data_IF_691107485489
#
_entry.id   IF_691107485489
#
_cell.length_a   1.000
_cell.length_b   1.000
_cell.length_c   1.000
_cell.angle_alpha   90.00
_cell.angle_beta   90.00
_cell.angle_gamma   90.00
#
_symmetry.space_group_name_H-M   'P 1'
#
loop_
_entity.id
_entity.type
_entity.pdbx_description
1 polymer ?
#
# COMPACT_ATOMS: atom_id res chain seq x y z
N UNK A 1 -5.91 11.34 -23.36
CA UNK A 1 -5.24 12.19 -22.69
C UNK A 1 -5.52 12.85 -21.65
N UNK A 2 -4.85 12.47 -20.16
CA UNK A 2 -5.52 13.07 -19.20
C UNK A 2 -6.10 14.36 -19.02
N UNK A 3 -7.54 14.37 -18.26
CA UNK A 3 -8.22 15.70 -18.49
C UNK A 3 -7.62 17.20 -17.76
N UNK A 4 -6.26 16.84 -16.65
CA UNK A 4 -5.53 17.65 -16.14
C UNK A 4 -4.33 18.11 -17.59
N UNK A 5 -4.58 17.16 -18.45
CA UNK A 5 -3.28 18.23 -19.49
C UNK A 5 -3.69 19.34 -20.32
N UNK A 6 -5.05 18.67 -20.74
CA UNK A 6 -5.58 19.95 -21.35
C UNK A 6 -6.16 21.34 -20.63
N UNK A 7 -6.22 21.20 -19.38
CA UNK A 7 -6.12 22.73 -18.38
C UNK A 7 -4.88 23.43 -18.17
N UNK A 8 -3.83 22.86 -18.23
CA UNK A 8 -2.76 23.39 -18.41
C UNK A 8 -2.40 24.32 -19.59
N UNK A 9 -2.85 23.88 -21.12
CA UNK A 9 -2.44 24.40 -21.89
C UNK A 9 -3.42 25.95 -22.48
N UNK A 10 -4.73 25.30 -21.73
CA UNK A 10 -5.84 26.71 -21.79
C UNK A 10 -5.37 27.69 -21.06
N UNK A 11 -4.20 27.78 -19.69
CA UNK A 11 -4.26 28.91 -19.01
C UNK A 11 -2.72 29.84 -19.83
N UNK A 12 -2.10 29.37 -20.65
CA UNK A 12 -0.62 30.36 -21.00
C UNK A 12 -1.78 31.20 -22.08
N UNK A 13 -2.60 30.90 -22.39
CA UNK A 13 -3.61 32.01 -23.38
C UNK A 13 -4.17 32.92 -23.58
N UNK A 14 -4.01 33.47 -21.92
CA UNK A 14 -5.15 34.47 -21.47
C UNK A 14 -4.23 35.51 -20.15
N UNK A 15 -2.78 35.54 -20.52
CA UNK A 15 -2.99 36.61 -19.38
C UNK A 15 -2.44 37.99 -20.26
N UNK A 16 -3.33 38.79 -20.16
CA UNK A 16 -3.26 40.35 -20.16
C UNK A 16 -4.37 41.07 -19.40
N UNK A 17 -4.19 41.56 -18.27
CA UNK A 17 -4.85 43.05 -17.74
C UNK A 17 -5.22 42.95 -15.60
N UNK A 18 -4.13 43.07 -15.63
CA UNK A 18 -4.59 44.70 -14.08
C UNK A 18 -5.46 43.79 -13.21
N UNK A 19 -4.97 43.93 -11.72
CA UNK A 19 -5.52 44.30 -10.46
C UNK A 19 -6.34 43.63 -9.79
N UNK A 20 -5.66 44.13 -8.39
CA UNK A 20 -6.18 42.88 -7.05
C UNK A 20 -7.17 44.04 -6.20
N UNK A 21 -7.68 44.28 -4.67
CA UNK A 21 -7.99 42.34 -4.31
C UNK A 21 -9.49 42.47 -3.83
N UNK A 22 -10.06 41.34 -3.85
CA UNK A 22 -11.30 40.69 -3.17
C UNK A 22 -11.31 39.60 -2.30
N UNK A 23 -11.11 39.33 -1.21
CA UNK A 23 -11.24 38.06 -0.57
C UNK A 23 -12.41 37.44 -0.57
N UNK A 24 -13.25 36.84 -2.09
CA UNK A 24 -13.98 35.58 -1.83
C UNK A 24 -13.18 34.67 -2.63
N UNK A 25 -13.60 32.97 -2.08
CA UNK A 25 -12.43 32.29 -2.82
C UNK A 25 -13.44 31.99 -4.44
N UNK A 26 -13.24 32.03 -5.25
CA UNK A 26 -14.39 31.97 -6.52
C UNK A 26 -13.95 29.87 -6.77
N UNK A 27 -15.23 29.51 -6.68
CA UNK A 27 -15.57 27.90 -7.02
C UNK A 27 -14.81 27.70 -8.32
N UNK A 28 -13.93 28.28 -9.32
CA UNK A 28 -13.81 28.58 -10.38
C UNK A 28 -11.89 28.69 -10.80
N UNK A 29 -10.75 28.58 -9.61
CA UNK A 29 -9.37 28.42 -9.87
C UNK A 29 -8.91 27.39 -9.45
N UNK A 30 -8.36 26.44 -10.47
CA UNK A 30 -7.84 25.18 -9.76
C UNK A 30 -6.47 25.74 -8.63
N UNK A 31 -7.07 25.66 -7.25
CA UNK A 31 -6.31 25.86 -6.20
C UNK A 31 -4.88 24.94 -6.33
N UNK A 32 -3.44 25.12 -6.86
CA UNK A 32 -2.31 24.50 -7.56
C UNK A 32 -2.24 23.85 -5.72
N UNK A 33 -2.06 24.46 -4.41
CA UNK A 33 -2.10 24.15 -3.37
C UNK A 33 -3.10 22.37 -3.43
N UNK A 34 -4.38 22.78 -3.03
CA UNK A 34 -4.70 21.40 -3.13
C UNK A 34 -4.88 20.23 -4.40
N UNK A 35 -4.22 20.49 -5.74
CA UNK A 35 -4.08 19.81 -6.64
C UNK A 35 -2.55 18.89 -6.18
N UNK A 36 -1.45 19.95 -5.67
CA UNK A 36 -0.48 19.30 -5.11
C UNK A 36 -0.83 18.46 -3.98
N UNK A 37 -1.64 18.86 -3.32
CA UNK A 37 -2.00 17.84 -2.42
C UNK A 37 -2.68 16.74 -2.42
N UNK A 38 -3.48 16.55 -3.66
CA UNK A 38 -4.56 15.49 -3.69
C UNK A 38 -3.16 14.40 -4.57
N UNK A 39 -2.46 15.41 -5.24
CA UNK A 39 -1.25 14.56 -6.40
C UNK A 39 -0.10 13.75 -5.39
N UNK A 40 0.63 14.77 -4.01
CA UNK A 40 1.10 13.94 -2.87
C UNK A 40 0.01 12.76 -2.32
N UNK A 41 -1.19 12.68 -2.62
CA UNK A 41 -2.01 11.78 -1.62
C UNK A 41 -2.25 10.81 -2.16
N UNK A 42 -2.04 11.00 -3.85
CA UNK A 42 -2.07 9.60 -4.67
C UNK A 42 -1.13 8.86 -5.25
N UNK A 43 0.53 9.67 -4.62
CA UNK A 43 1.74 9.14 -5.02
C UNK A 43 2.27 8.50 -3.51
N UNK A 44 1.47 9.06 -2.34
CA UNK A 44 1.47 8.45 -1.11
C UNK A 44 0.72 7.24 -1.05
N UNK A 45 -0.22 7.02 -1.93
CA UNK A 45 -0.68 5.29 -2.04
C UNK A 45 -0.16 4.58 -2.13
N UNK A 46 1.01 3.99 -1.55
CA UNK A 46 1.94 3.11 -1.71
C UNK A 46 1.07 1.86 -2.40
N UNK A 47 1.09 1.25 -3.79
CA UNK A 47 -0.15 0.38 -4.55
C UNK A 47 0.67 -0.87 -3.80
N UNK A 48 0.65 -0.93 -2.65
CA UNK A 48 1.21 -2.67 -1.67
C UNK A 48 -0.32 -3.30 -2.24
N UNK A 49 0.27 -4.01 -2.91
CA UNK A 49 -0.38 -5.49 -3.34
C UNK A 49 0.00 -6.20 -1.99
N UNK A 50 -0.69 -6.19 -1.27
CA UNK A 50 -0.84 -7.13 0.25
C UNK A 50 -0.80 -8.51 -0.19
N UNK A 51 -1.82 -9.19 -1.28
CA UNK A 51 -1.77 -10.10 -1.44
C UNK A 51 -0.35 -10.94 -1.89
N UNK A 52 0.35 -10.03 -2.84
CA UNK A 52 1.68 -10.41 -3.27
C UNK A 52 2.64 -10.06 -2.33
N UNK A 53 2.59 -9.46 -1.74
CA UNK A 53 3.74 -9.26 -0.14
C UNK A 53 3.65 -10.40 0.50
N UNK A 54 2.56 -10.65 1.05
CA UNK A 54 2.09 -11.96 1.93
C UNK A 54 2.86 -13.40 1.21
N UNK A 55 2.10 -13.21 0.04
CA UNK A 55 2.96 -14.83 -0.79
C UNK A 55 4.22 -14.54 -0.61
N UNK A 56 5.11 -13.95 -0.88
CA UNK A 56 6.93 -13.66 -1.15
C UNK A 56 7.19 -13.69 0.62
N UNK A 57 6.19 -13.28 1.15
CA UNK A 57 6.80 -13.47 2.75
C UNK A 57 6.80 -14.95 3.44
N UNK A 58 5.75 -15.54 2.53
CA UNK A 58 5.60 -17.08 2.78
C UNK A 58 7.08 -17.79 2.21
N UNK A 59 6.73 -17.62 1.32
CA UNK A 59 7.46 -18.48 0.54
C UNK A 59 9.37 -18.48 1.20
N UNK A 60 9.33 -17.13 1.27
CA UNK A 60 10.97 -17.07 2.39
C UNK A 60 10.99 -17.45 2.88
N UNK A 61 10.01 -17.27 4.05
CA UNK A 61 10.06 -18.09 5.50
C UNK A 61 10.08 -18.98 5.18
N UNK A 62 9.01 -20.07 4.46
CA UNK A 62 9.39 -21.56 4.19
C UNK A 62 10.59 -21.92 3.62
N UNK A 63 10.83 -21.43 2.47
CA UNK A 63 12.56 -22.07 2.35
C UNK A 63 13.48 -21.75 3.18
N UNK A 64 13.43 -20.81 4.47
CA UNK A 64 14.45 -20.09 5.44
C UNK A 64 14.45 -21.08 6.27
N UNK A 65 12.76 -21.57 6.58
CA UNK A 65 12.51 -23.12 7.83
C UNK A 65 13.09 -23.79 7.34
N UNK A 66 12.34 -24.32 5.95
CA UNK A 66 13.63 -25.94 5.12
C UNK A 66 15.20 -26.03 5.68
N UNK A 67 15.70 -24.64 5.42
CA UNK A 67 17.00 -24.57 5.27
C UNK A 67 17.37 -24.80 6.75
N UNK A 68 16.46 -24.37 7.98
CA UNK A 68 17.02 -24.51 9.26
C UNK A 68 17.37 -25.31 9.77
N UNK A 69 15.63 -26.49 9.42
CA UNK A 69 15.52 -27.74 9.83
C UNK A 69 16.25 -28.34 9.48
N UNK A 70 16.89 -28.51 8.24
CA UNK A 70 17.81 -29.38 7.79
C UNK A 70 19.22 -29.42 8.46
N UNK A 71 19.40 -28.55 8.56
CA UNK A 71 20.29 -28.22 9.99
C UNK A 71 20.57 -28.39 11.68
N UNK A 72 19.30 -28.66 11.60
CA UNK A 72 19.45 -28.97 13.54
C UNK A 72 20.36 -29.94 14.16
N UNK A 73 20.81 -30.60 13.86
CA UNK A 73 21.88 -31.62 14.40
C UNK A 73 23.03 -30.96 15.42
N UNK A 74 22.96 -29.66 14.82
CA UNK A 74 23.97 -28.57 16.17
C UNK A 74 23.66 -27.15 16.06
N UNK A 75 21.99 -27.14 16.71
CA UNK A 75 21.62 -25.89 16.63
C UNK A 75 22.24 -25.25 17.99
N UNK A 76 22.15 -23.96 18.01
CA UNK A 76 22.45 -23.03 19.55
C UNK A 76 20.70 -22.81 19.70
N UNK A 77 20.92 -23.04 20.98
CA UNK A 77 19.33 -22.44 21.56
C UNK A 77 18.78 -21.02 21.13
N UNK A 78 19.43 -20.27 20.50
CA UNK A 78 19.29 -19.23 19.70
C UNK A 78 18.23 -19.84 17.65
N UNK A 79 19.03 -20.36 17.50
CA UNK A 79 18.44 -21.34 16.30
C UNK A 79 16.60 -21.84 16.26
N UNK A 80 17.20 -22.65 17.76
CA UNK A 80 15.77 -23.22 17.91
C UNK A 80 14.49 -22.30 18.17
N UNK A 81 15.07 -21.06 18.72
CA UNK A 81 14.04 -19.49 19.24
C UNK A 81 13.74 -19.09 18.08
N UNK A 82 14.59 -19.19 16.89
CA UNK A 82 14.60 -18.42 15.28
C UNK A 82 13.82 -19.12 14.52
N UNK A 83 13.54 -21.09 14.25
CA UNK A 83 12.75 -22.13 14.17
C UNK A 83 11.49 -21.68 14.87
N UNK A 84 11.06 -21.38 15.76
CA UNK A 84 9.44 -21.60 16.49
C UNK A 84 8.95 -20.10 15.76
N UNK A 85 9.81 -18.71 16.04
CA UNK A 85 9.45 -17.46 15.34
C UNK A 85 8.73 -17.68 13.72
N UNK A 86 9.88 -18.61 13.44
CA UNK A 86 9.32 -18.56 11.68
C UNK A 86 8.03 -19.49 11.58
N UNK A 87 7.79 -20.50 12.31
CA UNK A 87 7.04 -21.30 12.24
C UNK A 87 5.58 -20.56 12.51
N UNK A 88 5.45 -19.58 14.03
CA UNK A 88 4.55 -18.70 14.08
C UNK A 88 4.07 -17.41 13.27
N UNK A 89 5.28 -17.39 12.22
CA UNK A 89 5.44 -16.13 11.57
C UNK A 89 4.40 -17.16 9.90
N UNK A 90 4.79 -18.23 9.78
CA UNK A 90 4.46 -19.04 8.48
C UNK A 90 2.82 -19.33 8.97
N UNK A 91 2.35 -19.64 10.05
CA UNK A 91 1.12 -19.51 10.33
C UNK A 91 0.08 -18.66 10.39
N UNK A 92 1.33 -17.08 10.61
CA UNK A 92 -0.06 -15.74 10.51
C UNK A 92 -0.07 -15.65 9.09
N UNK A 93 1.20 -16.10 8.28
CA UNK A 93 1.05 -15.41 6.93
C UNK A 93 0.47 -16.25 6.39
N UNK A 94 -0.12 -17.78 6.55
CA UNK A 94 -1.33 -18.56 5.97
C UNK A 94 -2.52 -17.79 6.20
N UNK A 95 -2.90 -17.27 7.68
CA UNK A 95 -4.38 -17.02 7.63
C UNK A 95 -4.58 -15.75 6.78
N UNK A 96 -3.40 -14.56 6.82
CA UNK A 96 -3.43 -13.53 6.01
C UNK A 96 -4.07 -13.24 4.58
N UNK A 97 -3.22 -14.58 3.95
CA UNK A 97 -3.39 -15.50 2.43
C UNK A 97 -4.98 -15.62 2.06
N UNK A 98 -5.16 -16.21 3.30
CA UNK A 98 -6.53 -16.81 3.10
C UNK A 98 -8.25 -15.81 3.26
N UNK A 99 -7.22 -15.23 4.55
CA UNK A 99 -8.45 -13.95 4.41
C UNK A 99 -8.10 -13.11 3.58
N UNK A 100 -7.13 -12.72 2.85
CA UNK A 100 -6.96 -11.69 1.34
C UNK A 100 -7.97 -12.00 0.17
N UNK A 101 -8.04 -13.39 0.28
CA UNK A 101 -8.92 -14.57 -0.98
C UNK A 101 -10.14 -14.58 -0.42
N UNK A 102 -10.49 -14.37 0.63
CA UNK A 102 -12.12 -14.15 0.90
C UNK A 102 -12.36 -12.43 0.78
N UNK A 103 -11.82 -11.55 0.97
CA UNK A 103 -11.75 -10.32 0.64
C UNK A 103 -11.85 -10.24 -0.87
N UNK A 104 -10.96 -10.69 -1.74
CA UNK A 104 -10.52 -10.44 -2.80
C UNK A 104 -12.42 -11.24 -3.50
N UNK A 105 -12.81 -12.24 -3.40
CA UNK A 105 -14.11 -13.11 -3.51
C UNK A 105 -15.18 -12.50 -3.06
N UNK A 106 -15.10 -10.92 -2.40
CA UNK A 106 -16.05 -10.33 -2.18
C UNK A 106 -15.73 -9.15 -2.86
N UNK A 107 -15.35 -8.58 -3.67
CA UNK A 107 -14.85 -7.80 -4.29
C UNK A 107 -13.72 -6.48 -3.85
N UNK A 108 -13.20 -6.91 -2.52
CA UNK A 108 -12.88 -5.80 -1.71
C UNK A 108 -11.03 -6.51 -2.34
N UNK A 109 -10.91 -4.94 -3.19
CA UNK A 109 -8.96 -5.35 -3.37
C UNK A 109 -8.28 -4.42 -2.63
N UNK A 110 -7.40 -5.00 -2.34
CA UNK A 110 -5.82 -4.61 -1.30
C UNK A 110 -6.51 -4.36 0.29
N UNK A 111 -6.98 -4.77 0.51
CA UNK A 111 -7.19 -5.04 2.05
C UNK A 111 -6.07 -5.01 2.68
N UNK A 112 -6.05 -3.68 3.68
CA UNK A 112 -4.88 -3.94 4.77
C UNK A 112 -5.00 -4.85 5.73
N UNK A 113 -3.59 -5.76 5.98
CA UNK A 113 -3.86 -7.28 6.64
C UNK A 113 -3.74 -6.88 8.63
N UNK A 114 -3.39 -5.18 8.13
CA UNK A 114 -3.28 -4.90 9.51
C UNK A 114 -4.50 -3.80 10.39
N UNK A 115 -5.34 -4.21 9.18
CA UNK A 115 -6.72 -3.63 10.16
C UNK A 115 -7.09 -4.57 10.60
N UNK A 116 -7.78 -4.41 11.45
CA UNK A 116 -8.41 -5.43 12.50
C UNK A 116 -10.13 -5.42 11.69
N UNK A 117 -10.43 -6.80 11.72
CA UNK A 117 -11.37 -7.13 10.96
C UNK A 117 -12.59 -6.97 12.07
N UNK A 118 -12.89 -5.69 11.40
CA UNK A 118 -15.05 -5.49 12.03
C UNK A 118 -15.38 -6.82 12.20
N UNK A 119 -15.84 -7.60 13.61
CA UNK A 119 -16.11 -8.42 13.51
C UNK A 119 -17.90 -8.63 11.99
N UNK A 120 -17.73 -9.64 11.59
CA UNK A 120 -19.01 -9.79 10.77
C UNK A 120 -19.49 -10.91 11.09
#
# INVERSE_FOLDING_TARGET
MPRYQKLINECDSKSAANSAPQQQQPLGTPNVGYHLYLYRQQLSQKNVEYMRLSKAKYFITDTLLAKTVRNLKGCSVDELKTVNHQIVFRHKLRHQIQRLRKLRSLGIKNANPKMESTEL
#
